data_IF_817586944353
#
_entry.id   IF_817586944353
#
_cell.length_a   1.000
_cell.length_b   1.000
_cell.length_c   1.000
_cell.angle_alpha   90.00
_cell.angle_beta   90.00
_cell.angle_gamma   90.00
#
_symmetry.space_group_name_H-M   'P 1'
#
loop_
_entity.id
_entity.type
_entity.pdbx_description
1 polymer ?
#
# COMPACT_ATOMS: atom_id res chain seq x y z
N UNK A 1 12.68 -9.60 24.38
CA UNK A 1 12.38 -8.37 23.36
C UNK A 1 10.85 -7.98 23.05
N UNK A 2 10.65 -6.57 22.76
CA UNK A 2 9.20 -6.33 23.11
C UNK A 2 8.50 -7.11 21.27
N UNK A 3 7.58 -7.03 21.59
CA UNK A 3 6.41 -7.65 20.58
C UNK A 3 5.22 -6.57 20.03
N UNK A 4 5.38 -6.21 18.39
CA UNK A 4 4.21 -5.01 18.35
C UNK A 4 3.17 -5.88 17.04
N UNK A 5 1.92 -5.79 17.64
CA UNK A 5 0.96 -5.84 17.01
C UNK A 5 0.13 -4.71 16.55
N UNK A 6 0.26 -4.57 15.29
CA UNK A 6 -0.61 -3.18 14.78
C UNK A 6 -1.83 -4.10 13.88
N UNK A 7 -2.93 -3.20 13.97
CA UNK A 7 -4.27 -3.47 13.25
C UNK A 7 -5.03 -2.37 12.73
N UNK A 8 -5.88 -2.73 11.65
CA UNK A 8 -6.98 -1.80 11.40
C UNK A 8 -7.90 -1.54 12.37
N UNK A 9 -8.59 -0.25 12.59
CA UNK A 9 -9.95 -0.13 13.78
C UNK A 9 -11.02 -0.19 12.76
N UNK A 10 -11.54 -0.39 13.54
CA UNK A 10 -12.97 -0.53 12.59
C UNK A 10 -13.86 0.71 11.66
N UNK A 11 -14.36 0.84 10.76
CA UNK A 11 -14.81 2.47 9.96
C UNK A 11 -16.43 2.16 10.03
N UNK A 12 -17.09 1.52 11.34
CA UNK A 12 -18.44 2.12 10.87
C UNK A 12 -19.18 2.10 11.90
N UNK A 13 -18.17 2.21 13.19
CA UNK A 13 -18.96 2.38 14.63
C UNK A 13 -17.87 2.85 15.51
N UNK A 14 -17.44 3.75 16.66
CA UNK A 14 -16.62 3.89 17.52
C UNK A 14 -16.19 2.57 17.64
N UNK A 15 -14.80 3.12 18.08
CA UNK A 15 -13.61 1.80 18.77
C UNK A 15 -13.27 2.60 19.98
N UNK A 16 -13.78 1.40 21.17
CA UNK A 16 -13.18 1.91 22.60
C UNK A 16 -12.28 0.71 22.59
N UNK A 17 -11.13 1.08 22.98
CA UNK A 17 -9.99 0.44 23.50
C UNK A 17 -8.89 0.27 24.64
N UNK A 18 -9.08 0.15 26.25
CA UNK A 18 -8.40 0.32 27.02
C UNK A 18 -8.81 1.83 27.82
N UNK A 19 -10.58 2.02 27.34
CA UNK A 19 -10.93 3.08 27.47
C UNK A 19 -10.43 4.43 26.89
N UNK A 20 -9.79 3.99 25.79
CA UNK A 20 -9.43 5.17 24.33
C UNK A 20 -10.43 5.16 23.07
N UNK A 21 -10.70 6.01 22.59
CA UNK A 21 -11.19 6.49 21.76
C UNK A 21 -10.75 6.47 20.65
N UNK A 22 -10.99 5.48 19.78
CA UNK A 22 -9.69 5.50 18.52
C UNK A 22 -10.64 5.98 17.12
N UNK A 23 -10.01 6.61 16.11
CA UNK A 23 -10.54 6.27 15.17
C UNK A 23 -11.13 6.00 14.01
N UNK A 24 -11.90 5.75 13.15
CA UNK A 24 -12.36 5.03 12.25
C UNK A 24 -11.37 4.51 11.34
N UNK A 25 -10.81 3.67 10.77
CA UNK A 25 -10.10 2.91 9.80
C UNK A 25 -8.99 3.36 9.80
N UNK A 26 -8.30 3.78 11.04
CA UNK A 26 -7.27 3.87 11.63
C UNK A 26 -6.29 2.78 11.76
N UNK A 27 -4.86 3.08 11.91
CA UNK A 27 -4.16 1.78 12.20
C UNK A 27 -3.59 2.33 13.61
N UNK A 28 -4.06 1.54 14.48
CA UNK A 28 -3.47 1.40 16.03
C UNK A 28 -2.12 0.06 16.31
N UNK A 29 -1.88 0.39 17.16
CA UNK A 29 -0.80 -0.74 17.50
C UNK A 29 -0.68 -0.88 19.13
N UNK A 30 -0.43 -1.74 19.71
CA UNK A 30 -0.50 -2.82 20.87
C UNK A 30 1.52 -3.41 20.91
N UNK A 31 1.45 -3.37 22.34
CA UNK A 31 2.85 -3.93 22.56
C UNK A 31 2.85 -5.24 23.32
N UNK A 32 3.73 -5.95 23.80
CA UNK A 32 4.01 -7.08 24.39
C UNK A 32 5.52 -7.30 24.54
N UNK A 33 5.41 -8.01 25.89
CA UNK A 33 6.63 -8.60 26.25
C UNK A 33 6.79 -10.12 25.98
N UNK A 34 5.87 -10.67 25.87
CA UNK A 34 5.27 -12.51 24.79
C UNK A 34 4.41 -11.82 23.16
N UNK A 35 4.86 -13.07 22.67
CA UNK A 35 3.85 -13.06 21.67
C UNK A 35 2.88 -13.83 21.59
N UNK A 36 2.23 -14.33 22.31
CA UNK A 36 0.88 -14.18 23.00
C UNK A 36 0.31 -13.65 23.62
N UNK A 37 0.81 -12.09 23.82
CA UNK A 37 0.28 -11.12 24.57
C UNK A 37 0.66 -11.80 26.34
N UNK A 38 -0.81 -11.04 27.42
CA UNK A 38 -1.39 -9.99 26.76
C UNK A 38 -0.51 -8.67 26.01
N UNK A 39 -1.33 -8.26 25.33
CA UNK A 39 -1.28 -6.79 24.67
C UNK A 39 -1.64 -5.61 25.76
N UNK A 40 -0.85 -4.93 25.27
CA UNK A 40 -1.17 -3.27 25.81
C UNK A 40 -1.35 -2.30 24.47
N UNK A 41 -2.68 -1.63 24.89
CA UNK A 41 -3.02 -0.63 23.66
C UNK A 41 -1.49 0.40 23.80
N UNK A 42 -1.47 1.09 22.86
CA UNK A 42 -0.11 1.83 22.60
C UNK A 42 -0.47 3.89 21.90
N UNK A 43 -1.14 3.42 21.16
CA UNK A 43 -1.99 4.64 20.30
C UNK A 43 -2.68 4.12 18.82
N UNK A 44 -3.10 4.99 18.07
CA UNK A 44 -2.85 5.07 16.72
C UNK A 44 -1.52 5.50 16.13
N UNK A 45 -1.32 5.20 14.81
CA UNK A 45 -0.19 5.64 14.38
C UNK A 45 -0.51 5.66 12.57
N UNK A 46 -1.53 5.68 11.98
CA UNK A 46 -1.41 5.92 10.79
C UNK A 46 -3.06 6.45 10.77
N UNK A 47 -3.36 7.32 10.56
CA UNK A 47 -5.24 7.85 10.54
C UNK A 47 -5.65 7.48 9.08
N UNK A 48 -6.81 7.22 9.05
CA UNK A 48 -7.11 7.10 7.53
C UNK A 48 -6.80 7.70 6.83
N UNK A 49 -6.52 7.48 5.05
CA UNK A 49 -6.36 8.39 4.07
C UNK A 49 -7.20 9.54 4.02
N UNK A 50 -8.54 9.20 4.46
CA UNK A 50 -9.18 10.79 4.25
C UNK A 50 -8.82 11.86 5.02
N UNK A 51 -7.71 11.58 6.26
CA UNK A 51 -7.21 12.84 6.87
C UNK A 51 -6.42 13.35 5.72
N UNK A 52 -5.60 12.76 5.34
CA UNK A 52 -4.84 13.58 3.99
C UNK A 52 -4.83 13.62 3.21
N UNK A 53 -5.71 12.90 2.36
CA UNK A 53 -5.87 12.96 1.01
C UNK A 53 -7.33 12.92 0.73
N UNK A 54 -8.08 13.50 1.41
CA UNK A 54 -9.35 13.75 1.12
C UNK A 54 -10.54 12.40 0.62
N UNK A 55 -9.84 11.37 0.44
CA UNK A 55 -10.69 10.19 -0.24
C UNK A 55 -10.18 9.09 1.34
N UNK A 56 -11.21 8.01 1.52
CA UNK A 56 -11.20 7.12 2.74
C UNK A 56 -11.58 6.20 2.25
N UNK A 57 -11.99 5.22 3.09
CA UNK A 57 -12.21 3.79 2.95
C UNK A 57 -11.64 3.17 4.06
N UNK A 58 -11.68 1.85 3.90
CA UNK A 58 -10.79 1.01 4.51
C UNK A 58 -9.69 1.24 4.80
N UNK A 59 -8.45 1.00 5.67
CA UNK A 59 -6.94 0.92 5.76
C UNK A 59 -6.34 -0.25 6.35
N UNK A 60 -6.01 -0.67 5.13
CA UNK A 60 -4.88 -1.89 5.20
C UNK A 60 -3.74 -1.31 4.99
N UNK A 61 -2.63 -2.26 5.81
CA UNK A 61 -1.25 -1.95 6.08
C UNK A 61 -0.44 -3.21 6.41
N UNK A 62 1.07 -3.03 6.32
CA UNK A 62 2.14 -3.81 6.47
C UNK A 62 3.25 -2.27 6.80
N UNK A 63 4.40 -3.65 7.68
CA UNK A 63 5.12 -2.73 8.06
C UNK A 63 6.89 -3.66 7.44
N UNK A 64 7.16 -2.95 6.62
CA UNK A 64 8.05 -3.52 5.57
C UNK A 64 9.41 -2.99 6.14
N UNK A 65 10.99 -3.58 6.15
CA UNK A 65 12.24 -3.03 6.38
C UNK A 65 12.80 -3.24 5.28
N UNK A 66 13.62 -2.08 4.79
CA UNK A 66 14.21 -1.90 3.78
C UNK A 66 15.54 -1.07 4.13
N UNK A 67 16.49 -1.75 3.89
CA UNK A 67 18.05 -1.61 4.27
C UNK A 67 17.68 -1.31 6.06
N UNK A 68 18.14 -0.27 6.31
CA UNK A 68 18.21 0.47 7.97
C UNK A 68 16.98 0.84 7.98
N UNK A 69 16.05 1.11 7.54
CA UNK A 69 14.98 1.89 7.59
C UNK A 69 13.54 1.12 7.43
N UNK A 70 12.60 1.11 8.52
CA UNK A 70 10.77 0.55 8.69
C UNK A 70 9.88 1.70 7.66
N UNK A 71 9.27 0.96 6.81
CA UNK A 71 8.35 1.71 6.51
C UNK A 71 6.86 1.23 6.59
N UNK A 72 5.71 1.84 6.73
CA UNK A 72 4.89 1.62 7.09
C UNK A 72 3.96 1.66 5.34
N UNK A 73 3.87 0.85 4.95
CA UNK A 73 3.18 0.11 3.35
C UNK A 73 1.65 0.24 3.68
N UNK A 74 0.61 1.30 2.51
CA UNK A 74 -0.73 1.25 3.38
C UNK A 74 -1.70 1.50 1.42
N UNK A 75 -2.83 1.01 1.64
CA UNK A 75 -3.47 1.89 0.70
C UNK A 75 -4.39 2.83 0.98
N UNK A 76 -4.34 3.81 -0.23
CA UNK A 76 -5.37 4.58 -0.53
C UNK A 76 -6.14 4.54 -1.70
N UNK A 77 -6.96 5.83 -2.04
CA UNK A 77 -7.52 5.71 -2.89
C UNK A 77 -7.39 7.34 -4.13
N UNK A 78 -6.01 7.68 -4.02
CA UNK A 78 -5.35 8.49 -5.18
C UNK A 78 -5.21 8.36 -6.23
N UNK A 79 -5.20 7.40 -6.52
CA UNK A 79 -5.20 7.31 -8.29
C UNK A 79 -6.55 7.36 -8.68
N UNK A 80 -7.01 6.69 -8.08
CA UNK A 80 -8.74 6.93 -8.43
C UNK A 80 -9.35 8.20 -8.18
N UNK A 81 -9.00 9.32 -7.04
CA UNK A 81 -9.52 10.59 -7.05
C UNK A 81 -8.78 11.68 -8.32
N UNK A 82 -7.90 11.01 -8.86
CA UNK A 82 -7.26 12.09 -9.67
C UNK A 82 -8.01 11.76 -11.14
N UNK A 83 -7.76 10.42 -11.22
CA UNK A 83 -8.41 10.10 -12.83
C UNK A 83 -10.10 10.11 -12.78
N UNK A 84 -10.99 10.40 -11.65
CA UNK A 84 -12.09 11.13 -11.83
C UNK A 84 -11.74 12.31 -11.52
N UNK A 85 -11.08 13.28 -11.41
CA UNK A 85 -11.09 14.61 -11.26
C UNK A 85 -11.63 15.36 -10.23
N UNK A 86 -11.54 14.37 -9.06
CA UNK A 86 -12.79 14.71 -8.26
C UNK A 86 -13.91 14.40 -8.33
N UNK A 87 -14.05 13.73 -9.05
CA UNK A 87 -15.66 12.77 -9.69
C UNK A 87 -16.23 11.80 -8.69
N UNK A 88 -16.90 10.97 -9.24
CA UNK A 88 -17.99 9.83 -8.46
C UNK A 88 -16.78 8.38 -7.87
N UNK A 89 -15.77 8.50 -7.40
CA UNK A 89 -14.74 7.57 -6.86
C UNK A 89 -15.75 5.85 -7.02
N UNK A 90 -16.70 6.09 -7.12
CA UNK A 90 -17.18 4.37 -7.40
C UNK A 90 -17.58 4.20 -8.61
N UNK A 91 -17.33 5.07 -9.67
CA UNK A 91 -16.57 4.52 -10.29
C UNK A 91 -15.40 4.46 -11.29
N UNK A 92 -14.90 4.21 -10.41
CA UNK A 92 -13.64 3.91 -10.42
C UNK A 92 -13.30 2.88 -9.73
N UNK A 93 -14.65 1.95 -9.50
CA UNK A 93 -14.44 0.62 -8.56
C UNK A 93 -13.99 1.13 -7.20
N UNK A 94 -13.68 1.56 -6.53
CA UNK A 94 -12.69 1.86 -4.97
C UNK A 94 -11.42 1.20 -5.69
N UNK A 95 -10.64 1.97 -6.33
CA UNK A 95 -9.39 1.46 -7.14
C UNK A 95 -8.55 1.79 -5.95
N UNK A 96 -7.40 0.92 -5.35
CA UNK A 96 -6.64 1.56 -4.97
C UNK A 96 -4.78 1.53 -4.85
N UNK A 97 -4.35 2.33 -4.62
CA UNK A 97 -3.05 1.96 -5.37
C UNK A 97 -2.24 2.12 -3.60
N UNK A 98 -1.21 1.68 -3.79
CA UNK A 98 -0.18 1.41 -2.76
C UNK A 98 0.56 3.30 -2.35
N UNK A 99 0.65 3.29 -1.17
CA UNK A 99 1.39 4.38 -0.55
C UNK A 99 2.02 3.92 0.06
N UNK A 100 3.40 4.47 0.55
CA UNK A 100 4.62 4.02 1.53
C UNK A 100 5.32 5.23 2.80
N UNK A 101 5.62 5.40 3.18
CA UNK A 101 6.08 6.28 4.10
C UNK A 101 6.97 6.18 5.72
N UNK A 102 7.92 6.40 6.03
CA UNK A 102 8.96 5.77 6.57
C UNK A 102 8.23 5.94 8.16
N UNK A 103 8.39 4.91 9.18
CA UNK A 103 8.34 4.62 10.24
C UNK A 103 9.54 5.27 11.37
N UNK A 104 9.09 5.84 11.93
CA UNK A 104 10.28 6.68 13.09
C UNK A 104 10.14 5.50 14.26
N UNK A 105 10.94 4.81 14.77
CA UNK A 105 10.88 4.39 16.10
C UNK A 105 11.43 5.03 17.16
N UNK A 106 10.84 5.52 18.10
CA UNK A 106 11.34 6.63 19.57
C UNK A 106 12.47 5.61 20.35
N UNK A 107 13.40 6.27 20.68
CA UNK A 107 14.26 5.69 22.02
C UNK A 107 13.35 4.66 22.92
N UNK A 108 12.12 4.94 23.45
CA UNK A 108 11.54 4.37 24.26
C UNK A 108 10.54 3.10 23.76
N UNK A 109 10.70 2.94 22.22
CA UNK A 109 9.98 1.97 21.77
C UNK A 109 8.78 2.22 20.71
N UNK A 110 8.12 3.55 21.43
CA UNK A 110 7.16 3.94 21.06
C UNK A 110 7.29 4.49 19.11
N UNK A 111 6.32 4.01 18.38
CA UNK A 111 6.23 4.20 17.48
C UNK A 111 5.60 5.55 16.50
N UNK A 112 6.02 6.40 16.41
CA UNK A 112 5.84 8.16 16.25
C UNK A 112 4.39 7.99 14.86
N UNK A 113 3.62 8.83 15.12
CA UNK A 113 2.31 9.42 14.18
C UNK A 113 3.20 8.90 12.67
N UNK A 114 2.67 8.95 12.06
CA UNK A 114 3.17 8.60 10.39
C UNK A 114 1.90 9.60 9.58
N UNK A 115 2.65 10.89 9.06
CA UNK A 115 1.79 11.45 8.38
C UNK A 115 1.99 10.86 6.63
N UNK A 116 1.12 10.55 6.46
CA UNK A 116 0.47 9.83 4.34
C UNK A 116 1.17 11.12 3.79
N UNK A 117 2.04 11.03 2.74
CA UNK A 117 2.65 11.69 2.28
C UNK A 117 2.33 10.54 0.63
N UNK A 118 2.63 11.69 -0.48
CA UNK A 118 3.22 10.93 -2.23
C UNK A 118 4.64 10.91 -2.18
N UNK A 119 5.27 11.23 -0.97
CA UNK A 119 6.74 11.36 -1.32
C UNK A 119 7.55 9.82 -1.69
N UNK A 120 6.69 8.48 -0.81
CA UNK A 120 7.31 7.13 -1.40
C UNK A 120 8.94 7.19 -0.70
N UNK A 121 9.71 6.66 -1.52
CA UNK A 121 10.91 6.36 -1.13
C UNK A 121 11.46 7.60 -1.57
N UNK A 122 12.36 7.90 -0.45
CA UNK A 122 13.75 9.08 -0.59
C UNK A 122 14.76 8.40 -1.44
N UNK A 123 14.95 7.13 -1.34
CA UNK A 123 16.31 6.60 -2.10
C UNK A 123 16.08 6.02 -3.62
N UNK A 124 15.23 5.93 -4.36
CA UNK A 124 14.50 5.06 -5.14
C UNK A 124 15.69 5.29 -6.70
N UNK A 125 16.18 4.34 -6.49
CA UNK A 125 16.84 3.76 -8.53
C UNK A 125 16.24 4.09 -9.15
N UNK A 126 16.82 4.97 -10.20
CA UNK A 126 15.57 4.68 -11.58
C UNK A 126 16.08 3.31 -12.03
N UNK A 127 15.16 2.93 -13.16
CA UNK A 127 15.23 1.81 -13.97
C UNK A 127 16.45 2.34 -14.93
N UNK A 128 18.01 1.40 -15.12
CA UNK A 128 18.25 1.66 -16.38
C UNK A 128 17.94 1.12 -17.76
N UNK A 129 17.45 2.02 -18.43
CA UNK A 129 16.80 1.44 -19.25
C UNK A 129 17.42 0.47 -20.82
N UNK A 130 18.49 0.51 -20.34
CA UNK A 130 19.58 0.00 -21.09
C UNK A 130 20.58 -1.31 -20.34
N UNK A 131 20.09 -1.59 -19.14
CA UNK A 131 20.77 -2.33 -18.21
C UNK A 131 20.80 -3.85 -19.01
N UNK A 132 21.58 -4.78 -18.86
CA UNK A 132 21.50 -6.19 -19.51
C UNK A 132 20.40 -6.71 -19.04
N UNK A 133 20.09 -7.32 -19.94
CA UNK A 133 18.88 -8.20 -20.40
C UNK A 133 17.07 -7.57 -20.17
N UNK A 134 17.40 -6.16 -20.24
CA UNK A 134 16.59 -4.87 -20.08
C UNK A 134 15.64 -4.88 -19.29
N UNK A 135 14.74 -4.15 -18.68
CA UNK A 135 13.52 -4.13 -17.90
C UNK A 135 12.31 -5.38 -18.31
N UNK A 136 12.14 -6.66 -17.48
CA UNK A 136 11.20 -7.41 -17.80
C UNK A 136 9.84 -6.69 -17.91
N UNK A 137 9.12 -6.96 -18.84
CA UNK A 137 7.53 -6.58 -19.16
C UNK A 137 6.50 -6.42 -18.12
N UNK A 138 7.04 -7.42 -16.90
CA UNK A 138 6.65 -7.44 -15.74
C UNK A 138 6.64 -6.75 -15.02
N UNK A 139 7.40 -5.40 -14.43
CA UNK A 139 8.30 -4.73 -14.17
C UNK A 139 7.21 -3.48 -14.54
N UNK A 140 5.98 -3.15 -13.97
CA UNK A 140 5.00 -2.01 -14.20
C UNK A 140 4.68 -1.02 -12.82
N UNK A 141 4.70 0.15 -13.55
CA UNK A 141 3.85 0.68 -12.07
C UNK A 141 2.67 1.07 -12.51
N UNK A 142 2.21 1.55 -13.56
CA UNK A 142 0.50 1.25 -13.89
C UNK A 142 0.10 0.58 -15.33
N UNK A 143 -1.04 0.24 -14.91
CA UNK A 143 -1.20 -0.70 -16.00
C UNK A 143 -2.69 0.52 -16.23
N UNK A 144 -3.42 -0.44 -17.81
CA UNK A 144 -4.81 0.34 -18.03
C UNK A 144 -5.78 -0.23 -16.98
N UNK A 145 -5.38 -1.07 -15.99
CA UNK A 145 -6.63 -1.99 -15.22
C UNK A 145 -7.44 -2.43 -15.80
N UNK A 146 -7.97 -3.45 -14.39
CA UNK A 146 -9.16 -4.43 -14.56
C UNK A 146 -10.15 -3.07 -14.94
N UNK A 147 -11.22 -3.36 -15.91
CA UNK A 147 -12.27 -2.54 -16.33
C UNK A 147 -13.59 -2.74 -15.64
N UNK A 148 -13.56 -3.58 -14.61
CA UNK A 148 -14.29 -4.52 -14.11
C UNK A 148 -13.48 -5.43 -12.81
N UNK A 149 -13.74 -4.78 -11.29
CA UNK A 149 -12.92 -5.41 -10.24
C UNK A 149 -13.33 -6.92 -10.22
N UNK A 150 -14.65 -7.14 -10.90
CA UNK A 150 -15.07 -8.70 -10.46
C UNK A 150 -14.85 -9.13 -11.43
N UNK A 151 -14.26 -9.17 -13.16
CA UNK A 151 -13.96 -9.64 -14.21
C UNK A 151 -12.58 -10.09 -14.62
N UNK A 152 -12.04 -10.98 -13.69
CA UNK A 152 -10.72 -11.41 -13.49
C UNK A 152 -10.13 -11.58 -14.94
N UNK A 153 -11.08 -11.82 -16.33
CA UNK A 153 -10.45 -11.67 -17.55
C UNK A 153 -9.77 -10.74 -18.40
N UNK A 154 -10.61 -9.44 -17.89
CA UNK A 154 -10.05 -8.42 -18.31
C UNK A 154 -9.17 -7.36 -17.73
N UNK A 155 -8.18 -6.58 -18.70
CA UNK A 155 -7.19 -5.90 -18.38
C UNK A 155 -6.08 -6.75 -18.05
N UNK A 156 -4.95 -5.80 -18.10
CA UNK A 156 -3.32 -6.29 -18.33
C UNK A 156 -3.26 -7.05 -16.84
N UNK A 157 -2.73 -7.64 -16.48
CA UNK A 157 -2.00 -8.17 -15.08
C UNK A 157 -0.67 -8.93 -15.41
N UNK A 158 0.14 -8.75 -14.46
CA UNK A 158 1.48 -9.74 -13.97
C UNK A 158 1.15 -11.25 -13.25
N UNK A 159 1.14 -12.15 -14.23
CA UNK A 159 0.88 -13.49 -13.80
C UNK A 159 2.65 -14.03 -13.78
N UNK A 160 2.71 -15.05 -12.63
CA UNK A 160 3.68 -15.82 -13.04
C UNK A 160 3.81 -17.18 -14.04
N UNK A 161 4.68 -17.13 -14.39
CA UNK A 161 4.85 -18.64 -15.81
C UNK A 161 4.61 -19.88 -15.03
N UNK A 162 4.10 -20.33 -15.28
CA UNK A 162 3.30 -21.66 -15.63
C UNK A 162 4.00 -22.94 -16.06
N UNK A 163 5.75 -22.66 -16.76
CA UNK A 163 5.83 -23.49 -17.61
C UNK A 163 7.19 -24.12 -16.96
N UNK A 164 7.34 -25.66 -17.04
CA UNK A 164 8.02 -26.55 -15.74
C UNK A 164 9.42 -25.99 -16.13
N UNK A 165 10.20 -25.27 -16.80
CA UNK A 165 12.05 -24.71 -17.07
C UNK A 165 11.70 -23.22 -16.83
N UNK A 166 10.56 -22.44 -16.41
CA UNK A 166 10.71 -20.94 -16.74
C UNK A 166 10.07 -20.31 -14.96
N UNK A 167 10.80 -19.91 -14.44
CA UNK A 167 10.60 -19.18 -13.22
C UNK A 167 10.74 -17.53 -13.61
N UNK A 168 9.36 -16.77 -13.05
CA UNK A 168 9.42 -15.10 -13.14
C UNK A 168 7.97 -15.11 -13.83
N UNK A 169 7.76 -13.75 -14.25
CA UNK A 169 6.42 -13.35 -14.29
C UNK A 169 6.16 -12.68 -15.92
N UNK A 170 5.24 -12.43 -16.10
CA UNK A 170 4.36 -12.02 -17.47
C UNK A 170 3.37 -11.17 -17.42
N UNK A 171 3.55 -10.65 -18.63
CA UNK A 171 2.19 -9.63 -18.61
C UNK A 171 1.04 -10.93 -19.28
N UNK A 172 -0.21 -10.66 -18.66
CA UNK A 172 -1.35 -11.45 -19.39
C UNK A 172 -2.54 -10.83 -20.00
N UNK A 173 -3.93 -10.86 -20.56
CA UNK A 173 -4.44 -10.30 -21.16
C UNK A 173 -4.32 -8.45 -21.50
N UNK A 174 -3.79 -9.17 -22.67
CA UNK A 174 -3.62 -7.64 -23.10
C UNK A 174 -4.35 -7.45 -24.34
N UNK A 175 -5.29 -6.50 -24.61
CA UNK A 175 -6.24 -6.48 -25.80
C UNK A 175 -5.79 -4.73 -26.21
N UNK A 176 -6.33 -5.23 -27.28
CA UNK A 176 -6.20 -3.70 -27.93
C UNK A 176 -6.50 -2.42 -27.27
N UNK A 177 -5.79 -1.59 -27.13
CA UNK A 177 -5.89 0.05 -26.58
C UNK A 177 -5.39 -0.07 -25.46
N UNK A 178 -4.97 -1.49 -24.61
CA UNK A 178 -4.60 -1.59 -23.51
C UNK A 178 -3.21 -1.30 -23.26
N UNK A 179 -3.01 -0.98 -22.33
CA UNK A 179 -1.08 -0.01 -22.10
C UNK A 179 -0.99 -0.41 -20.45
N UNK A 180 0.75 -0.56 -20.93
CA UNK A 180 1.64 -0.88 -19.30
C UNK A 180 2.55 0.66 -19.11
N UNK A 181 2.62 1.24 -17.88
CA UNK A 181 3.70 2.00 -17.95
C UNK A 181 4.66 1.98 -16.43
N UNK A 182 6.24 2.73 -16.78
CA UNK A 182 7.44 2.35 -16.53
C UNK A 182 7.18 3.83 -15.18
N UNK A 183 7.48 3.55 -14.42
CA UNK A 183 8.48 4.88 -13.39
C UNK A 183 9.54 5.07 -13.39
N UNK A 184 10.34 6.36 -13.71
CA UNK A 184 11.68 6.78 -13.18
C UNK A 184 12.36 5.68 -13.62
N UNK A 185 12.33 6.07 -14.99
CA UNK A 185 13.49 5.22 -16.29
C UNK A 185 14.55 6.22 -15.89
N UNK A 186 15.59 6.06 -16.56
CA UNK A 186 16.79 6.75 -17.27
C UNK A 186 16.72 5.85 -18.44
N UNK A 187 17.23 7.29 -19.64
CA UNK A 187 17.16 6.39 -20.80
C UNK A 187 18.78 7.28 -21.04
#
# INVERSE_FOLDING_TARGET
GTYYYSYCTNFSHDNVIDGNTVGYGNIAYMTSDNPMGPFTYQGEILKNPSTYFGVGGNNHHAMVQLGDQWYMTYHAQTVAKELMNGGNLDAAHGYRNTHLDPITVNEDGSIADIAMTYEGLSSVKNLDAYQDGGIPASTIAWDSGIQNAYDLTSGVRVVDMTTDNSEGQKLSNINNGEWTSLANVDF
#
